data_IF_002415468017
#
_entry.id   IF_002415468017
#
_cell.length_a   1.000
_cell.length_b   1.000
_cell.length_c   1.000
_cell.angle_alpha   90.00
_cell.angle_beta   90.00
_cell.angle_gamma   90.00
#
_symmetry.space_group_name_H-M   'P 1'
#
loop_
_entity.id
_entity.type
_entity.pdbx_description
1 polymer ?
#
# COMPACT_ATOMS: atom_id res chain seq x y z
N UNK A 1 10.26 -14.54 4.20
CA UNK A 1 9.98 -13.05 4.05
C UNK A 1 9.35 -12.27 5.18
N UNK A 2 9.95 -11.37 5.59
CA UNK A 2 9.42 -10.60 6.66
C UNK A 2 8.23 -9.76 6.76
N UNK A 3 7.46 -9.46 7.43
CA UNK A 3 6.44 -8.60 7.25
C UNK A 3 6.93 -7.29 8.06
N UNK A 4 6.98 -6.31 6.86
CA UNK A 4 7.29 -4.85 7.70
C UNK A 4 6.19 -4.00 7.73
N UNK A 5 5.07 -4.08 6.86
CA UNK A 5 4.61 -2.89 6.74
C UNK A 5 3.31 -3.25 7.14
N UNK A 6 2.89 -3.39 8.63
CA UNK A 6 1.27 -2.75 9.08
C UNK A 6 0.62 -2.46 8.31
N UNK A 7 -0.63 -3.05 8.12
CA UNK A 7 -1.88 -1.68 7.86
C UNK A 7 -1.63 -0.41 8.97
N UNK A 8 -2.09 0.82 8.38
CA UNK A 8 -2.01 2.15 8.81
C UNK A 8 -0.66 3.31 8.82
N UNK A 9 0.49 1.86 8.28
CA UNK A 9 1.39 2.98 7.87
C UNK A 9 0.96 3.67 6.36
N UNK A 10 2.23 4.82 6.54
CA UNK A 10 2.03 5.65 5.24
C UNK A 10 3.22 5.50 4.87
N UNK A 11 3.03 5.01 3.53
CA UNK A 11 4.33 5.22 2.51
C UNK A 11 4.72 5.56 1.03
N UNK A 12 5.29 5.97 0.74
CA UNK A 12 5.83 6.59 -0.51
C UNK A 12 5.61 6.19 -1.98
N UNK A 13 4.86 6.46 -2.80
CA UNK A 13 4.56 6.14 -3.80
C UNK A 13 5.76 6.52 -4.70
N UNK A 14 6.00 5.43 -5.79
CA UNK A 14 6.90 5.37 -6.98
C UNK A 14 6.53 5.74 -7.95
N UNK A 15 5.70 5.72 -8.51
CA UNK A 15 4.45 6.27 -9.67
C UNK A 15 4.28 7.47 -10.55
N UNK A 16 4.51 7.49 -11.61
CA UNK A 16 3.86 8.86 -12.32
C UNK A 16 2.48 9.20 -12.50
N UNK A 17 1.75 8.49 -11.43
CA UNK A 17 0.23 9.05 -11.60
C UNK A 17 0.35 10.45 -11.01
N UNK A 18 0.94 10.71 -10.02
CA UNK A 18 0.72 12.15 -8.95
C UNK A 18 0.39 11.65 -7.59
N UNK A 19 0.57 10.33 -7.01
CA UNK A 19 0.46 10.49 -5.57
C UNK A 19 1.82 10.71 -5.23
N UNK A 20 2.17 11.37 -3.97
CA UNK A 20 3.20 10.87 -3.21
C UNK A 20 3.34 10.59 -1.93
N UNK A 21 2.01 10.14 -1.19
CA UNK A 21 1.86 9.53 -0.17
C UNK A 21 0.67 8.97 -0.02
N UNK A 22 0.79 7.38 0.11
CA UNK A 22 -0.11 5.91 0.15
C UNK A 22 -0.28 5.96 2.65
N UNK A 23 -1.60 5.60 1.88
CA UNK A 23 -1.95 4.90 3.31
C UNK A 23 -2.69 3.58 3.50
N UNK A 24 -2.55 2.32 3.85
CA UNK A 24 -2.45 1.38 3.69
C UNK A 24 -3.88 1.31 4.37
N UNK A 25 -4.69 0.25 4.02
CA UNK A 25 -5.64 0.07 4.96
C UNK A 25 -6.09 -1.19 5.20
N UNK A 26 -5.83 -2.05 4.28
CA UNK A 26 -5.95 -3.44 4.00
C UNK A 26 -5.05 -4.19 3.27
N UNK A 27 -4.21 -5.57 2.97
CA UNK A 27 -3.56 -6.73 2.78
C UNK A 27 -4.92 -7.53 2.19
N UNK A 28 -4.40 -8.23 0.78
CA UNK A 28 -5.38 -8.49 0.24
C UNK A 28 -4.44 -10.25 0.52
N UNK A 29 -5.40 -11.05 0.98
CA UNK A 29 -5.69 -12.38 1.56
C UNK A 29 -4.49 -13.10 2.52
N UNK A 30 -4.75 -12.05 3.52
CA UNK A 30 -4.76 -12.30 4.81
C UNK A 30 -5.49 -12.79 6.23
N UNK A 31 -5.36 -13.83 6.54
CA UNK A 31 -6.65 -14.18 7.60
C UNK A 31 -6.18 -13.71 8.77
N UNK A 32 -7.09 -12.74 9.94
CA UNK A 32 -6.74 -11.71 10.73
C UNK A 32 -7.02 -13.19 12.11
N UNK A 33 -5.72 -12.81 13.34
CA UNK A 33 -6.60 -13.25 14.94
C UNK A 33 -6.65 -12.09 15.48
N UNK A 34 -7.65 -12.21 16.56
CA UNK A 34 -8.06 -10.99 17.62
C UNK A 34 -6.49 -10.47 17.76
N UNK A 35 -6.61 -9.19 17.86
CA UNK A 35 -5.42 -8.17 18.14
C UNK A 35 -4.09 -7.99 17.61
N UNK A 36 -4.09 -8.90 16.21
CA UNK A 36 -2.93 -8.91 15.44
C UNK A 36 -3.62 -7.86 13.88
N UNK A 37 -2.73 -7.00 13.52
CA UNK A 37 -2.75 -5.94 12.60
C UNK A 37 -2.43 -6.72 11.89
N UNK A 38 -3.36 -7.08 9.97
CA UNK A 38 -2.58 -7.19 9.17
C UNK A 38 -0.83 -6.69 8.84
N UNK A 39 -0.30 -7.53 8.17
CA UNK A 39 0.98 -6.78 7.68
C UNK A 39 0.84 -7.22 6.52
N UNK A 40 1.98 -6.59 5.88
CA UNK A 40 2.08 -6.81 3.92
C UNK A 40 3.86 -7.08 3.75
N UNK A 41 4.37 -7.62 3.13
CA UNK A 41 5.41 -7.79 2.73
C UNK A 41 5.85 -6.93 1.00
N UNK A 42 6.98 -7.15 0.55
CA UNK A 42 7.38 -6.99 -1.09
C UNK A 42 6.64 -7.77 -1.64
N UNK A 43 5.89 -7.64 -2.67
CA UNK A 43 4.67 -8.59 -3.73
C UNK A 43 3.46 -8.37 -3.37
N UNK A 44 2.88 -7.89 -2.22
CA UNK A 44 1.76 -8.42 -1.66
C UNK A 44 0.45 -7.16 -2.09
N UNK A 45 -0.20 -7.45 -2.27
CA UNK A 45 -1.41 -6.58 -3.03
C UNK A 45 -1.85 -5.76 -1.59
N UNK A 46 -1.91 -4.93 -1.81
CA UNK A 46 -2.34 -3.83 -0.64
C UNK A 46 -3.60 -2.62 -0.92
N UNK A 47 -4.56 -2.36 -0.08
CA UNK A 47 -5.91 -1.63 -0.74
C UNK A 47 -5.20 -0.06 -0.02
N UNK A 48 -5.04 0.63 -0.84
CA UNK A 48 -4.08 1.94 -0.22
C UNK A 48 -5.23 2.92 -0.81
N UNK A 49 -5.18 4.41 -0.06
CA UNK A 49 -5.72 5.70 -0.35
C UNK A 49 -4.59 6.93 -0.42
N UNK A 50 -4.42 7.66 -1.28
CA UNK A 50 -3.51 8.86 -1.26
C UNK A 50 -3.82 9.54 -0.42
N UNK A 51 -3.00 10.13 0.64
CA UNK A 51 -3.23 11.00 1.46
C UNK A 51 -2.67 12.65 0.64
N UNK A 52 -1.40 12.61 0.07
CA UNK A 52 -0.90 13.80 -1.00
C UNK A 52 -0.78 13.12 -2.03
N UNK A 53 -0.69 14.23 -3.23
CA UNK A 53 -0.87 14.17 -4.21
C UNK A 53 -1.92 14.95 -5.25
N UNK A 54 -2.51 14.64 -6.30
CA UNK A 54 -3.41 15.63 -6.88
C UNK A 54 -4.68 14.85 -6.10
N UNK A 55 -5.41 16.26 -6.18
CA UNK A 55 -6.58 16.36 -5.48
C UNK A 55 -8.18 14.83 -6.06
N UNK A 56 -7.84 14.87 -7.73
CA UNK A 56 -8.71 13.77 -7.98
C UNK A 56 -8.27 12.08 -7.64
N UNK A 57 -7.20 12.02 -7.34
CA UNK A 57 -6.86 10.53 -6.48
C UNK A 57 -7.10 10.71 -5.25
N UNK A 58 -7.60 11.25 -4.50
CA UNK A 58 -7.47 11.66 -2.84
C UNK A 58 -9.30 10.97 -2.52
N UNK A 59 -9.31 10.52 -1.67
CA UNK A 59 -10.64 9.74 -0.93
C UNK A 59 -10.54 8.74 -1.95
N UNK A 60 -10.23 8.38 -2.80
CA UNK A 60 -10.69 6.91 -4.34
C UNK A 60 -9.61 5.85 -3.60
N UNK A 61 -9.83 4.47 -3.43
CA UNK A 61 -9.29 3.21 -2.54
C UNK A 61 -9.01 2.68 -3.97
N UNK A 62 -7.54 2.51 -4.19
CA UNK A 62 -6.74 1.89 -5.17
C UNK A 62 -6.05 0.76 -4.32
N UNK A 63 -5.77 -0.16 -5.86
CA UNK A 63 -4.93 -1.35 -5.53
C UNK A 63 -3.44 -0.89 -5.73
N UNK A 64 -2.71 -1.24 -5.31
CA UNK A 64 -1.36 -1.01 -4.88
C UNK A 64 -0.57 -2.30 -4.16
N UNK A 65 0.69 -2.59 -5.47
CA UNK A 65 2.10 -3.25 -4.69
C UNK A 65 2.98 -2.83 -4.20
N UNK A 66 3.41 -3.71 -3.11
CA UNK A 66 3.98 -3.26 -2.67
C UNK A 66 5.77 -3.70 -3.88
N UNK A 67 6.99 -2.88 -3.60
CA UNK A 67 8.15 -2.85 -4.68
C UNK A 67 9.10 -3.03 -3.92
N UNK A 68 9.54 -2.35 -2.83
CA UNK A 68 10.57 -2.44 -1.99
C UNK A 68 10.02 -1.61 -0.71
N UNK A 69 10.76 -3.21 0.72
CA UNK A 69 10.47 -2.54 1.91
C UNK A 69 11.77 -2.57 2.61
N UNK A 70 12.06 -1.76 3.85
CA UNK A 70 13.58 -1.42 4.76
C UNK A 70 13.85 -2.80 4.89
N UNK A 71 13.15 -3.75 6.07
CA UNK A 71 13.22 -4.57 6.63
C UNK A 71 13.85 -5.56 5.43
N UNK A 72 14.50 -6.55 5.57
CA UNK A 72 15.83 -6.22 6.64
C UNK A 72 17.43 -5.38 6.21
N UNK A 73 17.57 -4.50 5.04
CA UNK A 73 18.30 -4.31 4.32
C UNK A 73 18.39 -2.89 4.30
N UNK A 74 18.95 -2.16 4.89
CA UNK A 74 19.68 -0.81 5.34
C UNK A 74 19.65 0.60 4.26
N UNK A 75 18.73 0.53 3.58
CA UNK A 75 18.40 1.59 2.28
C UNK A 75 16.97 1.98 2.40
N UNK A 76 16.99 3.63 3.20
CA UNK A 76 15.62 4.15 3.62
C UNK A 76 14.37 4.07 2.11
N UNK A 77 13.09 3.43 1.71
CA UNK A 77 12.47 3.47 1.28
C UNK A 77 11.45 2.81 0.63
N UNK A 78 10.43 2.38 1.88
CA UNK A 78 9.31 1.83 1.27
C UNK A 78 8.39 2.18 0.01
N UNK A 79 8.68 1.39 -0.93
CA UNK A 79 7.79 2.35 -2.05
C UNK A 79 6.85 1.38 -2.35
N UNK A 80 6.17 1.74 -2.57
CA UNK A 80 4.61 1.20 -3.40
C UNK A 80 4.13 1.94 -5.08
N UNK A 81 4.07 1.04 -5.83
CA UNK A 81 3.71 1.17 -7.21
C UNK A 81 2.19 0.94 -7.35
N UNK A 82 1.49 2.03 -7.98
CA UNK A 82 0.36 2.01 -8.12
C UNK A 82 -0.09 1.41 -9.63
N UNK A 83 -0.90 0.11 -9.56
CA UNK A 83 -1.66 -0.61 -10.43
C UNK A 83 -3.03 -0.24 -10.58
N UNK A 84 -2.53 0.84 -11.91
CA UNK A 84 -4.16 1.19 -12.50
C UNK A 84 -4.38 0.51 -13.14
N UNK A 85 -5.37 -0.56 -12.40
CA UNK A 85 -6.22 -1.28 -12.82
C UNK A 85 -7.76 -0.79 -12.60
N UNK A 86 -8.43 -0.07 -12.83
CA UNK A 86 -9.91 -0.23 -12.81
C UNK A 86 -10.71 -1.40 -12.15
N UNK A 87 -11.61 -1.65 -11.91
CA UNK A 87 -12.80 -2.37 -11.44
C UNK A 87 -13.03 -3.37 -10.25
N UNK A 88 -13.21 -2.85 -9.11
CA UNK A 88 -14.29 -3.69 -8.15
C UNK A 88 -15.78 -2.38 -8.28
N UNK A 89 -16.41 -2.65 -9.10
CA UNK A 89 -18.07 -2.15 -9.29
C UNK A 89 -18.23 -2.91 -7.70
N UNK A 90 -18.43 -1.90 -6.84
CA UNK A 90 -19.13 -2.20 -5.19
C UNK A 90 -20.32 -2.92 -6.02
N UNK A 91 -20.71 -4.08 -5.51
CA UNK A 91 -21.46 -4.80 -5.58
C UNK A 91 -22.07 -5.64 -4.58
#
# INVERSE_FOLDING_TARGET
MSLGLPVVATVNCADNTGAKNLYIISVKGIKGRLNRFPSACVGDMVMATVKKGKPDLRKKVMHVVIVRQCKPCLFQLVIVSVIAHNEVKDS
#
